data_IF_365211557154
#
_entry.id   IF_365211557154
#
_cell.length_a   1.000
_cell.length_b   1.000
_cell.length_c   1.000
_cell.angle_alpha   90.00
_cell.angle_beta   90.00
_cell.angle_gamma   90.00
#
_symmetry.space_group_name_H-M   'P 1'
#
loop_
_entity.id
_entity.type
_entity.pdbx_description
1 polymer ?
#
# COMPACT_ATOMS: atom_id res chain seq x y z
N UNK A 1 -0.05 2.95 -3.34
CA UNK A 1 -0.38 1.82 -2.70
C UNK A 1 0.97 0.61 -2.37
N UNK A 2 1.25 -0.21 -1.55
CA UNK A 2 2.11 -1.17 -0.83
C UNK A 2 1.38 -2.17 0.19
N UNK A 3 1.98 -3.11 -0.03
CA UNK A 3 2.06 -4.22 1.11
C UNK A 3 2.82 -3.64 2.24
N UNK A 4 2.33 -4.03 3.27
CA UNK A 4 3.03 -3.99 4.85
C UNK A 4 4.18 -4.68 4.03
N UNK A 5 5.72 -4.76 4.79
CA UNK A 5 6.98 -5.11 4.63
C UNK A 5 7.42 -4.99 3.32
N UNK A 6 7.00 -4.33 2.81
CA UNK A 6 7.81 -4.11 1.21
C UNK A 6 8.77 -2.89 0.77
N UNK A 7 9.10 -2.87 1.93
CA UNK A 7 9.83 -1.06 1.56
C UNK A 7 9.04 0.35 1.64
N UNK A 8 7.90 0.22 1.76
CA UNK A 8 6.84 1.25 1.61
C UNK A 8 7.36 2.22 3.03
N UNK A 9 7.31 1.54 3.99
CA UNK A 9 7.49 3.12 4.79
C UNK A 9 9.73 4.18 4.55
N UNK A 10 9.97 2.98 3.85
CA UNK A 10 11.47 3.67 3.63
C UNK A 10 10.80 4.85 2.37
N UNK A 11 10.18 4.15 1.86
CA UNK A 11 9.57 5.09 0.31
C UNK A 11 9.43 6.40 0.69
N UNK A 12 8.14 6.15 2.10
CA UNK A 12 7.40 7.57 2.51
C UNK A 12 8.13 8.27 3.23
N UNK A 13 9.08 7.48 4.01
CA UNK A 13 10.13 8.83 4.40
C UNK A 13 10.92 9.56 3.59
N UNK A 14 11.45 8.85 2.75
CA UNK A 14 11.60 9.93 0.85
C UNK A 14 10.78 10.42 0.65
N UNK A 15 10.17 10.09 0.51
CA UNK A 15 8.73 11.23 -0.29
C UNK A 15 8.52 12.37 0.71
N UNK A 16 8.89 12.21 2.24
CA UNK A 16 8.33 13.35 3.22
C UNK A 16 9.43 13.78 3.52
N UNK A 17 10.65 13.84 3.63
CA UNK A 17 12.02 14.33 3.55
C UNK A 17 11.89 15.39 2.38
N UNK A 18 11.54 15.07 1.21
CA UNK A 18 11.72 15.47 -0.13
C UNK A 18 10.31 16.19 -0.55
N UNK A 19 9.28 16.39 0.68
CA UNK A 19 8.04 16.89 0.46
C UNK A 19 8.02 18.22 -0.01
N UNK A 20 9.23 19.13 0.27
CA UNK A 20 9.10 20.66 -0.06
C UNK A 20 9.50 20.51 -1.54
N UNK A 21 10.81 20.36 -2.06
CA UNK A 21 11.20 20.38 -3.16
C UNK A 21 9.84 19.67 -4.26
N UNK A 22 9.40 19.04 -3.44
CA UNK A 22 8.38 18.35 -4.68
C UNK A 22 6.77 18.89 -4.60
N UNK A 23 7.05 19.72 -3.44
CA UNK A 23 5.75 20.84 -4.10
C UNK A 23 6.16 21.76 -4.85
N UNK A 24 7.51 22.40 -4.85
CA UNK A 24 7.29 23.44 -5.86
C UNK A 24 7.55 22.85 -7.22
N UNK A 25 7.28 21.49 -7.47
CA UNK A 25 7.36 20.58 -8.53
C UNK A 25 6.39 20.37 -8.94
N UNK A 26 4.90 21.16 -8.57
CA UNK A 26 3.76 20.73 -8.58
C UNK A 26 3.34 19.14 -7.96
N UNK A 27 4.19 18.83 -6.82
CA UNK A 27 3.86 17.19 -6.75
C UNK A 27 3.34 17.18 -4.71
N UNK A 28 2.04 16.93 -4.65
CA UNK A 28 1.94 17.15 -3.22
C UNK A 28 1.92 15.93 -2.43
N UNK A 29 2.14 15.42 -1.45
CA UNK A 29 2.62 13.86 -1.31
C UNK A 29 1.81 14.15 0.24
N UNK A 30 0.99 13.07 0.15
CA UNK A 30 -0.06 12.84 1.83
C UNK A 30 0.33 11.31 1.64
N UNK A 31 1.11 11.37 3.15
CA UNK A 31 1.01 10.44 4.39
C UNK A 31 -0.03 9.69 5.17
N UNK A 32 0.19 9.07 5.72
CA UNK A 32 -0.56 7.99 6.55
C UNK A 32 -1.69 9.11 7.93
N UNK A 33 -0.84 9.78 8.17
CA UNK A 33 -1.56 11.07 9.92
C UNK A 33 -2.21 11.87 8.68
N UNK A 34 -2.03 12.41 7.00
CA UNK A 34 -2.59 13.62 6.79
C UNK A 34 -4.06 12.85 6.40
N UNK A 35 -3.72 11.40 5.46
CA UNK A 35 -5.02 11.23 5.31
C UNK A 35 -5.64 10.46 6.32
N UNK A 36 -5.44 10.43 7.60
CA UNK A 36 -6.58 9.89 8.61
C UNK A 36 -6.92 11.24 8.81
N UNK A 37 -6.50 12.51 9.47
CA UNK A 37 -6.96 13.46 10.06
C UNK A 37 -7.78 14.32 8.99
N UNK A 38 -7.81 13.85 7.63
CA UNK A 38 -8.84 14.88 6.16
C UNK A 38 -10.08 13.72 6.45
N UNK A 39 -10.10 12.41 6.92
CA UNK A 39 -10.98 11.76 6.47
C UNK A 39 -10.91 11.15 5.16
N UNK A 40 -9.81 11.05 4.70
CA UNK A 40 -9.08 10.96 3.31
C UNK A 40 -9.65 11.72 2.41
N UNK A 41 -9.99 12.82 2.70
CA UNK A 41 -10.68 13.93 1.72
C UNK A 41 -9.22 14.77 1.02
N UNK A 42 -9.07 14.84 -0.06
CA UNK A 42 -7.83 15.73 -0.98
C UNK A 42 -7.91 16.66 0.08
N UNK A 43 -6.89 17.70 0.49
CA UNK A 43 -6.82 18.91 0.65
C UNK A 43 -6.67 19.98 -0.93
N UNK A 44 -7.54 20.89 -0.45
CA UNK A 44 -7.44 21.94 -1.76
C UNK A 44 -6.22 21.71 -2.44
N UNK A 45 -5.80 22.08 -3.89
CA UNK A 45 -4.68 21.93 -4.50
C UNK A 45 -4.59 23.42 -4.63
N UNK A 46 -3.74 23.41 -3.59
CA UNK A 46 -2.70 25.05 -3.81
C UNK A 46 -2.34 25.02 -4.92
N UNK A 47 -2.60 26.60 -5.34
CA UNK A 47 -2.08 26.97 -6.76
C UNK A 47 -0.85 26.21 -6.60
N UNK A 48 -0.73 26.03 -7.96
CA UNK A 48 0.57 25.48 -8.84
C UNK A 48 0.25 23.56 -8.62
N UNK A 49 -0.18 23.22 -7.65
CA UNK A 49 -0.28 21.75 -7.70
C UNK A 49 -0.98 21.21 -8.59
N UNK A 50 -0.17 20.39 -9.61
CA UNK A 50 -0.66 19.24 -10.68
C UNK A 50 -1.38 18.12 -9.86
N UNK A 51 -0.67 17.42 -9.13
CA UNK A 51 0.13 16.06 -8.63
C UNK A 51 -0.41 15.52 -7.08
N UNK A 52 -0.87 14.95 -7.15
CA UNK A 52 -1.07 14.51 -5.72
C UNK A 52 -0.25 12.64 -5.43
N UNK A 53 0.64 12.69 -4.74
CA UNK A 53 0.73 11.22 -4.07
C UNK A 53 0.34 10.94 -2.85
N UNK A 54 -0.32 9.67 -2.69
CA UNK A 54 -1.39 9.25 -1.64
C UNK A 54 -0.08 7.99 -1.34
N UNK A 55 0.32 7.98 0.22
CA UNK A 55 1.09 6.93 0.34
C UNK A 55 0.08 5.72 1.53
N UNK A 56 -0.30 5.21 1.78
CA UNK A 56 -0.60 4.35 3.25
C UNK A 56 -0.58 3.05 2.97
N UNK A 57 0.09 2.17 3.83
CA UNK A 57 0.16 0.79 3.74
C UNK A 57 -1.33 0.51 4.38
N UNK A 58 -1.96 0.77 5.35
CA UNK A 58 -3.04 0.09 5.85
C UNK A 58 -4.35 0.46 5.12
N UNK A 59 -4.20 1.15 3.89
CA UNK A 59 -5.06 1.00 2.87
C UNK A 59 -5.96 -0.05 2.13
N UNK A 60 -5.46 -1.36 2.30
CA UNK A 60 -6.11 -2.26 2.23
C UNK A 60 -6.39 -3.22 3.14
N UNK A 61 -5.91 -3.20 4.28
CA UNK A 61 -6.13 -4.03 5.43
C UNK A 61 -4.53 -3.38 6.69
N UNK A 62 -4.73 -4.08 7.82
CA UNK A 62 -3.78 -4.39 8.81
C UNK A 62 -2.91 -5.33 8.66
N UNK A 63 -1.81 -5.41 9.29
CA UNK A 63 -0.75 -6.88 9.44
C UNK A 63 -1.89 -7.55 10.59
N UNK A 64 -1.91 -6.85 11.23
CA UNK A 64 -2.59 -8.15 12.82
C UNK A 64 -3.91 -8.63 11.92
N UNK A 65 -4.90 -7.54 11.36
CA UNK A 65 -6.15 -8.22 10.53
C UNK A 65 -5.87 -9.52 9.52
N UNK A 66 -4.77 -9.63 8.73
CA UNK A 66 -3.96 -10.76 7.67
C UNK A 66 -3.88 -11.95 8.64
N UNK A 67 -2.70 -11.67 9.98
CA UNK A 67 -3.43 -12.45 10.74
C UNK A 67 -4.32 -13.53 11.36
N UNK A 68 -4.97 -12.84 12.35
CA UNK A 68 -6.20 -13.39 12.39
C UNK A 68 -7.29 -13.99 11.48
N UNK A 69 -7.20 -13.59 10.24
CA UNK A 69 -7.44 -14.27 9.20
C UNK A 69 -7.17 -15.24 8.54
N UNK A 70 -6.00 -15.18 8.50
CA UNK A 70 -4.74 -16.37 7.59
C UNK A 70 -4.93 -16.12 6.36
N UNK A 71 -5.31 -14.86 5.97
CA UNK A 71 -5.33 -14.43 4.88
C UNK A 71 -4.71 -12.66 4.02
N UNK A 72 -4.18 -12.93 3.04
CA UNK A 72 -3.61 -11.38 2.65
C UNK A 72 -5.33 -10.59 2.52
N UNK A 73 -5.33 -9.44 3.07
CA UNK A 73 -6.22 -8.55 2.84
C UNK A 73 -7.19 -8.61 2.51
N UNK A 74 -8.40 -9.10 3.64
CA UNK A 74 -9.30 -10.16 3.23
C UNK A 74 -10.46 -9.74 2.67
N UNK A 75 -10.27 -8.01 3.12
CA UNK A 75 -11.53 -6.91 3.44
C UNK A 75 -10.65 -6.07 2.72
N UNK A 76 -9.50 -5.82 1.46
CA UNK A 76 -8.93 -5.16 1.00
C UNK A 76 -10.29 -4.85 -0.32
N UNK A 77 -11.51 -5.67 -0.95
CA UNK A 77 -11.80 -5.44 -1.80
C UNK A 77 -13.00 -4.31 -1.10
N UNK A 78 -13.99 -4.51 -0.13
CA UNK A 78 -14.25 -3.09 0.60
C UNK A 78 -13.70 -1.89 0.76
N UNK A 79 -12.46 -2.33 1.15
CA UNK A 79 -12.09 -1.00 1.76
C UNK A 79 -11.56 -0.13 0.90
N UNK A 80 -11.66 -0.35 -0.51
CA UNK A 80 -10.67 0.01 -2.45
C UNK A 80 -12.36 0.69 -2.43
N UNK A 81 -13.38 -0.12 -2.41
CA UNK A 81 -14.74 0.24 -3.11
C UNK A 81 -14.79 1.63 -1.67
N UNK A 82 -14.35 1.41 -0.54
CA UNK A 82 -15.05 2.69 0.17
C UNK A 82 -14.03 4.21 0.13
N UNK A 83 -12.87 3.58 -0.27
CA UNK A 83 -11.69 4.83 -0.98
C UNK A 83 -12.17 5.02 -2.39
N UNK A 84 -12.67 4.67 -3.19
CA UNK A 84 -13.21 4.94 -4.71
C UNK A 84 -14.33 5.88 -4.49
N UNK A 85 -15.29 5.95 -3.31
CA UNK A 85 -16.37 6.93 -2.90
C UNK A 85 -15.93 7.76 -2.41
N UNK A 86 -14.75 7.79 -1.79
CA UNK A 86 -14.30 9.26 -1.25
C UNK A 86 -13.16 10.27 -1.68
N UNK A 87 -12.48 9.54 -3.11
CA UNK A 87 -11.45 10.41 -3.69
C UNK A 87 -12.30 10.97 -4.31
N UNK A 88 -12.41 12.45 -4.52
CA UNK A 88 -13.03 12.76 -5.60
C UNK A 88 -12.53 13.34 -7.17
N UNK A 89 -11.36 12.18 -7.23
CA UNK A 89 -11.04 11.98 -8.65
C UNK A 89 -10.41 10.57 -8.72
N UNK A 90 -10.62 9.86 -9.62
CA UNK A 90 -9.76 8.60 -9.36
C UNK A 90 -8.42 8.37 -9.81
N UNK A 91 -7.82 7.78 -8.93
CA UNK A 91 -6.46 7.54 -9.39
C UNK A 91 -5.76 7.27 -10.65
N UNK A 92 -4.96 8.23 -11.33
CA UNK A 92 -4.56 7.89 -12.48
C UNK A 92 -3.23 6.80 -12.93
N UNK A 93 -2.87 6.32 -11.81
CA UNK A 93 -1.41 5.25 -11.67
C UNK A 93 -1.61 4.58 -10.05
N UNK A 94 -1.44 3.14 -9.88
CA UNK A 94 -1.31 2.70 -8.82
C UNK A 94 -0.14 1.73 -8.47
N UNK A 95 0.63 2.53 -7.62
CA UNK A 95 1.53 1.78 -7.08
C UNK A 95 1.83 0.80 -6.30
N UNK A 96 2.05 -0.69 -6.73
CA UNK A 96 1.87 -2.05 -5.32
C UNK A 96 2.81 -2.86 -5.14
N UNK A 97 3.72 -2.75 -4.24
CA UNK A 97 5.12 -3.66 -3.84
C UNK A 97 4.55 -4.91 -3.39
N UNK A 98 4.94 -6.17 -3.97
CA UNK A 98 4.28 -7.59 -3.72
C UNK A 98 5.60 -8.01 -2.78
N UNK A 99 5.72 -9.19 -2.05
CA UNK A 99 7.03 -9.60 -1.48
C UNK A 99 6.79 -11.38 -1.89
N UNK A 100 7.57 -12.36 -2.15
CA UNK A 100 7.19 -13.65 -1.89
C UNK A 100 6.29 -13.98 -0.74
N UNK A 101 5.43 -15.25 -0.82
CA UNK A 101 4.71 -15.18 -0.24
C UNK A 101 5.30 -15.63 1.51
N UNK A 102 6.05 -16.42 1.69
CA UNK A 102 6.80 -17.40 2.62
C UNK A 102 7.09 -16.16 3.11
N UNK A 103 8.13 -15.11 2.76
CA UNK A 103 9.00 -14.57 3.40
C UNK A 103 8.14 -13.30 3.39
N UNK A 104 6.84 -12.84 2.89
CA UNK A 104 5.83 -11.95 3.31
C UNK A 104 5.67 -12.36 4.87
N UNK A 105 4.84 -13.57 5.20
CA UNK A 105 4.45 -13.94 6.31
C UNK A 105 5.61 -14.13 7.45
N UNK A 106 6.54 -14.45 6.89
CA UNK A 106 7.74 -14.68 7.88
C UNK A 106 7.85 -13.11 8.49
N UNK A 107 8.40 -12.74 6.98
CA UNK A 107 8.84 -10.88 7.97
C UNK A 107 7.65 -9.92 9.14
N UNK A 108 6.07 -9.87 8.49
CA UNK A 108 5.44 -9.79 9.22
C UNK A 108 4.79 -10.34 10.44
N UNK A 109 5.08 -11.88 10.63
CA UNK A 109 5.04 -12.26 12.32
C UNK A 109 6.04 -11.77 12.70
N UNK A 110 7.01 -11.86 12.58
CA UNK A 110 8.50 -11.29 13.10
C UNK A 110 8.66 -9.94 13.41
N UNK A 111 7.86 -9.24 13.29
CA UNK A 111 7.37 -7.84 13.47
C UNK A 111 6.77 -7.71 14.01
N UNK A 112 5.52 -8.43 14.25
CA UNK A 112 4.21 -8.19 14.58
C UNK A 112 4.42 -8.83 16.66
N UNK A 113 5.20 -10.04 16.55
CA UNK A 113 5.18 -10.91 17.59
C UNK A 113 6.50 -9.76 19.04
N UNK A 114 7.03 -8.96 18.43
CA UNK A 114 7.44 -7.38 19.61
C UNK A 114 6.53 -6.71 19.79
N UNK A 115 4.99 -6.55 19.14
CA UNK A 115 4.56 -5.53 19.93
C UNK A 115 2.63 -6.35 19.82
N UNK A 116 2.71 -7.41 19.90
CA UNK A 116 1.70 -8.26 19.69
C UNK A 116 1.01 -9.36 20.08
N UNK A 117 0.38 -9.84 21.23
CA UNK A 117 0.21 -11.31 20.94
C UNK A 117 -0.23 -11.78 19.90
N UNK A 118 -0.11 -12.70 19.06
CA UNK A 118 -0.60 -12.97 17.31
C UNK A 118 -0.65 -14.64 18.09
N UNK A 119 -1.59 -15.45 17.13
CA UNK A 119 -2.28 -16.72 17.36
C UNK A 119 -0.48 -17.61 16.13
N UNK A 120 -0.26 -18.55 16.39
CA UNK A 120 0.67 -19.39 16.49
C UNK A 120 0.88 -19.35 14.80
N UNK A 121 1.71 -19.49 13.78
CA UNK A 121 1.46 -18.95 12.31
C UNK A 121 1.42 -20.89 12.08
N UNK A 122 0.14 -21.15 11.57
CA UNK A 122 -0.45 -22.19 10.79
C UNK A 122 0.16 -22.40 9.46
N UNK A 123 1.49 -22.84 8.82
CA UNK A 123 1.40 -22.85 7.60
C UNK A 123 0.84 -23.63 6.32
N UNK A 124 -0.09 -24.45 7.38
CA UNK A 124 -0.58 -25.72 5.86
C UNK A 124 -2.10 -24.34 5.68
N UNK A 125 -2.68 -24.00 7.02
CA UNK A 125 -3.82 -22.49 6.92
C UNK A 125 -3.66 -21.76 5.88
N UNK A 126 -2.23 -21.02 5.84
CA UNK A 126 -1.73 -19.87 5.44
C UNK A 126 -1.23 -20.46 3.71
N UNK A 127 -1.00 -21.88 3.60
CA UNK A 127 -0.95 -22.36 1.83
C UNK A 127 -2.31 -22.21 1.26
N UNK A 128 -3.13 -23.16 2.49
CA UNK A 128 -4.80 -23.74 1.68
C UNK A 128 -5.22 -21.71 1.33
N UNK A 129 -4.97 -21.26 1.87
CA UNK A 129 -5.69 -19.88 1.74
C UNK A 129 -4.99 -18.73 0.91
N UNK A 130 -4.07 -19.23 0.52
CA UNK A 130 -2.81 -18.67 -0.86
C UNK A 130 -3.54 -18.10 -1.91
N UNK A 131 -4.54 -19.37 -2.54
CA UNK A 131 -4.93 -19.23 -3.57
C UNK A 131 -6.28 -17.93 -3.70
N UNK A 132 -6.82 -18.40 -2.63
CA UNK A 132 -8.13 -17.62 -2.72
C UNK A 132 -7.31 -15.93 -1.79
N UNK A 133 -7.06 -16.05 -1.30
CA UNK A 133 -6.45 -15.03 -0.15
C UNK A 133 -4.94 -13.94 -0.82
N UNK A 134 -4.44 -14.46 -1.44
CA UNK A 134 -3.19 -14.33 -2.16
C UNK A 134 -2.74 -12.92 -2.37
N UNK A 135 -2.02 -12.69 -3.47
CA UNK A 135 -1.56 -11.63 -4.21
C UNK A 135 -2.30 -11.15 -5.32
N UNK A 136 -2.89 -12.51 -5.92
CA UNK A 136 -3.41 -12.35 -7.11
C UNK A 136 -5.24 -12.06 -6.32
N UNK A 137 -5.61 -11.78 -5.82
CA UNK A 137 -7.27 -11.57 -5.09
C UNK A 137 -6.94 -10.18 -4.61
N UNK A 138 -5.65 -9.77 -4.16
CA UNK A 138 -5.35 -8.18 -3.70
C UNK A 138 -5.35 -7.64 -5.17
N UNK A 139 -4.51 -7.76 -5.97
CA UNK A 139 -4.17 -7.05 -7.26
C UNK A 139 -5.68 -6.99 -7.84
N UNK A 140 -6.78 -7.84 -7.97
CA UNK A 140 -7.61 -8.17 -8.39
C UNK A 140 -8.68 -7.37 -7.93
N UNK A 141 -8.32 -6.89 -6.68
CA UNK A 141 -9.43 -6.10 -5.89
C UNK A 141 -9.04 -4.60 -6.11
N UNK A 142 -8.09 -4.40 -6.60
CA UNK A 142 -7.29 -3.08 -7.04
C UNK A 142 -7.74 -2.65 -7.92
N UNK A 143 -7.62 -3.51 -9.25
CA UNK A 143 -8.32 -3.72 -10.33
C UNK A 143 -9.10 -3.33 -10.57
N UNK A 144 -10.30 -3.61 -10.02
CA UNK A 144 -11.59 -3.84 -9.76
C UNK A 144 -12.36 -2.16 -9.41
N UNK A 145 -11.68 -1.90 -8.55
CA UNK A 145 -12.17 -0.80 -8.13
C UNK A 145 -11.39 0.67 -8.52
N UNK A 146 -10.44 0.34 -9.54
CA UNK A 146 -10.03 1.70 -10.33
C UNK A 146 -9.47 0.97 -11.33
N UNK A 147 -11.07 0.61 -11.95
CA UNK A 147 -10.21 -0.31 -13.63
C UNK A 147 -9.52 0.54 -14.73
N UNK A 148 -9.47 2.04 -14.23
CA UNK A 148 -9.24 3.28 -15.48
C UNK A 148 -7.55 3.27 -15.12
N UNK A 149 -7.04 3.03 -13.65
CA UNK A 149 -6.02 3.09 -13.43
C UNK A 149 -4.77 2.24 -14.06
N UNK A 150 -3.79 2.79 -14.12
CA UNK A 150 -2.62 2.17 -14.34
C UNK A 150 -1.94 1.34 -13.45
N UNK A 151 -2.33 0.14 -13.12
CA UNK A 151 -1.71 -0.36 -11.72
C UNK A 151 0.14 -1.08 -12.58
N UNK A 152 0.78 -0.55 -11.89
CA UNK A 152 1.81 -0.97 -11.41
C UNK A 152 2.39 -1.86 -10.81
N UNK A 153 3.23 -3.17 -10.61
CA UNK A 153 3.23 -4.10 -9.63
C UNK A 153 4.52 -3.98 -9.98
N UNK A 154 5.69 -4.20 -8.76
CA UNK A 154 7.17 -4.90 -8.29
C UNK A 154 7.03 -5.97 -7.62
N UNK A 155 8.05 -6.25 -7.43
CA UNK A 155 8.61 -7.14 -6.59
C UNK A 155 9.17 -6.76 -5.59
N UNK A 156 9.45 -7.07 -4.23
CA UNK A 156 10.40 -6.34 -3.38
C UNK A 156 11.52 -7.81 -3.09
N UNK A 157 12.90 -7.12 -2.76
CA UNK A 157 13.87 -7.94 -2.66
C UNK A 157 14.58 -8.59 -3.60
N UNK A 158 13.85 -8.11 -5.49
CA UNK A 158 14.41 -9.10 -6.41
C UNK A 158 15.80 -7.59 -6.92
N UNK A 159 15.46 -6.47 -6.64
CA UNK A 159 17.45 -5.78 -6.76
C UNK A 159 17.54 -4.75 -6.10
N UNK A 160 18.62 -4.35 -5.50
CA UNK A 160 19.36 -3.47 -5.25
C UNK A 160 18.97 -1.96 -5.67
N UNK A 161 18.52 -0.70 -5.55
CA UNK A 161 18.08 0.03 -6.16
C UNK A 161 16.75 0.67 -6.91
N UNK A 162 15.74 -0.72 -6.06
CA UNK A 162 14.52 -0.82 -7.10
C UNK A 162 13.70 0.75 -6.64
N UNK A 163 14.19 1.42 -5.22
CA UNK A 163 13.24 2.62 -4.41
C UNK A 163 13.41 3.63 -5.63
N UNK A 164 14.48 3.96 -5.98
CA UNK A 164 14.67 5.28 -6.78
C UNK A 164 14.20 5.14 -7.95
N UNK A 165 13.96 3.71 -8.87
CA UNK A 165 13.65 3.47 -9.77
C UNK A 165 11.97 3.73 -9.27
N UNK A 166 11.47 3.35 -9.13
CA UNK A 166 9.94 3.12 -8.11
C UNK A 166 9.64 4.92 -8.33
N UNK A 167 10.65 5.62 -7.24
CA UNK A 167 10.02 6.87 -7.55
C UNK A 167 10.66 7.81 -8.59
N UNK A 168 11.18 7.41 -9.42
CA UNK A 168 11.31 8.30 -10.47
C UNK A 168 10.28 8.12 -11.52
N UNK A 169 9.50 7.25 -11.14
CA UNK A 169 8.45 7.07 -12.51
C UNK A 169 7.50 7.51 -11.30
N UNK A 170 7.08 7.61 -9.82
CA UNK A 170 6.18 8.22 -9.35
C UNK A 170 5.82 9.73 -9.15
N UNK A 171 7.18 10.75 -9.24
CA UNK A 171 7.27 12.26 -9.97
C UNK A 171 7.23 12.55 -11.02
#
# INVERSE_FOLDING_TARGET
LGAHRTGTTALQKVLQARRRLLKLSGVQVLGPSALRSTGWALPDRGAGISRAVLSDENLLGTMFGNFTSSALYPRAAVKLADLAERLPVAPREIFFAIRNYADYWVSAYSHQILFQKLPRLDAARLSASAERWGWSATLSAITRAFPEARLRVWRYGAEAGMIPGVMAEMI
#
